data_IF_647753848013
#
_entry.id   IF_647753848013
#
_cell.length_a   1.000
_cell.length_b   1.000
_cell.length_c   1.000
_cell.angle_alpha   90.00
_cell.angle_beta   90.00
_cell.angle_gamma   90.00
#
_symmetry.space_group_name_H-M   'P 1'
#
loop_
_entity.id
_entity.type
_entity.pdbx_description
1 polymer ?
#
# COMPACT_ATOMS: atom_id res chain seq x y z
N UNK A 1 -2.93 1.36 -37.12
CA UNK A 1 -3.44 1.68 -36.15
C UNK A 1 -2.63 0.45 -34.96
N UNK A 2 -2.01 0.54 -33.49
CA UNK A 2 -2.34 1.90 -32.51
C UNK A 2 -1.35 2.97 -32.18
N UNK A 3 -2.15 3.70 -31.55
CA UNK A 3 -1.12 5.15 -30.59
C UNK A 3 -0.80 4.98 -29.48
N UNK A 4 -0.40 5.12 -28.66
CA UNK A 4 0.03 5.41 -27.16
C UNK A 4 0.24 4.37 -26.51
N UNK A 5 1.17 4.45 -25.81
CA UNK A 5 1.22 3.60 -24.37
C UNK A 5 0.58 4.85 -23.39
N UNK A 6 -0.84 4.57 -23.34
CA UNK A 6 -1.57 4.87 -22.62
C UNK A 6 -0.84 4.92 -20.56
N UNK A 7 0.20 6.22 -20.64
CA UNK A 7 -0.01 6.19 -19.21
C UNK A 7 -0.89 6.80 -18.40
N UNK A 8 -1.45 5.90 -17.34
CA UNK A 8 -2.02 6.45 -16.46
C UNK A 8 -2.13 7.89 -15.83
N UNK A 9 -2.36 9.11 -16.23
CA UNK A 9 -2.07 10.21 -15.49
C UNK A 9 -3.14 10.86 -14.81
N UNK A 10 -3.32 10.28 -13.57
CA UNK A 10 -3.83 10.85 -12.84
C UNK A 10 -3.34 11.82 -12.24
N UNK A 11 -4.77 12.77 -12.46
CA UNK A 11 -4.31 14.46 -11.58
C UNK A 11 -4.20 14.83 -10.40
N UNK A 12 -3.53 15.07 -9.78
CA UNK A 12 -2.82 16.02 -8.76
C UNK A 12 -4.15 15.89 -7.61
N UNK A 13 -5.32 16.97 -8.36
CA UNK A 13 -6.15 17.29 -7.65
C UNK A 13 -7.26 15.82 -7.25
N UNK A 14 -7.07 14.47 -7.81
CA UNK A 14 -7.93 13.42 -7.46
C UNK A 14 -7.16 12.60 -7.12
N UNK A 15 -5.83 12.58 -7.12
CA UNK A 15 -4.97 12.02 -5.64
C UNK A 15 -5.17 12.30 -4.28
N UNK A 16 -5.23 14.10 -4.40
CA UNK A 16 -5.42 14.53 -3.26
C UNK A 16 -6.87 14.03 -2.36
N UNK A 17 -8.03 13.20 -2.82
CA UNK A 17 -9.18 12.83 -2.54
C UNK A 17 -8.91 11.54 -2.78
N UNK A 18 -8.13 10.95 -3.55
CA UNK A 18 -8.19 9.29 -3.27
C UNK A 18 -6.94 8.73 -2.05
N UNK A 19 -7.95 8.10 -0.84
CA UNK A 19 -7.38 7.96 0.11
C UNK A 19 -7.33 6.43 0.28
N UNK A 20 -6.13 5.82 0.96
CA UNK A 20 -5.69 4.18 1.13
C UNK A 20 -6.70 3.81 1.67
N UNK A 21 -7.09 2.87 1.23
CA UNK A 21 -8.40 1.60 1.86
C UNK A 21 -8.21 1.08 3.37
N UNK A 22 -6.92 1.03 3.81
CA UNK A 22 -6.66 0.73 5.03
C UNK A 22 -6.28 2.13 5.65
N UNK A 23 -5.11 2.65 5.89
CA UNK A 23 -4.52 4.17 6.06
C UNK A 23 -5.63 5.51 6.65
N UNK A 24 -6.64 5.73 5.50
CA UNK A 24 -7.30 6.48 5.07
C UNK A 24 -6.29 7.86 4.94
N UNK A 25 -5.26 7.48 4.94
CA UNK A 25 -4.59 8.78 4.07
C UNK A 25 -4.52 9.32 2.56
N UNK A 26 -3.84 9.96 2.16
CA UNK A 26 -4.13 10.67 0.73
C UNK A 26 -3.08 9.40 0.30
N UNK A 27 -3.29 9.01 -1.11
CA UNK A 27 -2.64 7.98 -2.06
C UNK A 27 -1.41 9.06 -2.77
N UNK A 28 -0.13 8.69 -3.07
CA UNK A 28 0.84 8.76 -4.05
C UNK A 28 1.13 8.24 -5.11
N UNK A 29 0.98 8.58 -6.85
CA UNK A 29 0.71 8.09 -7.66
C UNK A 29 2.63 7.95 -8.25
N UNK A 30 2.67 6.55 -8.49
CA UNK A 30 3.80 6.07 -8.98
C UNK A 30 3.50 6.15 -10.55
N UNK A 31 4.10 6.83 -11.39
CA UNK A 31 4.30 6.91 -13.11
C UNK A 31 5.21 5.39 -13.74
N UNK A 32 5.99 5.59 -13.06
CA UNK A 32 6.96 4.39 -13.12
C UNK A 32 6.67 2.79 -12.89
N UNK A 33 5.20 2.74 -12.51
CA UNK A 33 4.74 1.22 -12.19
C UNK A 33 3.21 1.32 -12.43
N UNK A 34 2.68 2.65 -12.74
CA UNK A 34 1.07 2.51 -13.03
C UNK A 34 0.47 1.98 -11.44
N UNK A 35 1.09 2.64 -9.99
CA UNK A 35 0.53 2.36 -9.24
C UNK A 35 0.41 3.56 -8.25
N UNK A 36 -0.76 3.14 -7.01
CA UNK A 36 -0.69 4.14 -6.13
C UNK A 36 -0.10 3.70 -5.17
N UNK A 37 0.79 4.45 -4.34
CA UNK A 37 1.55 4.10 -3.20
C UNK A 37 0.74 4.79 -1.70
N UNK A 38 0.71 3.95 -0.69
CA UNK A 38 0.35 4.65 0.25
C UNK A 38 1.82 4.80 1.79
N UNK A 39 2.44 5.97 1.71
CA UNK A 39 3.42 6.41 2.52
C UNK A 39 3.65 5.60 3.97
N UNK A 40 2.10 5.65 4.09
CA UNK A 40 2.37 5.58 5.50
C UNK A 40 1.88 3.79 6.11
N UNK A 41 1.64 3.03 5.31
CA UNK A 41 1.93 1.67 5.59
C UNK A 41 3.02 0.98 4.56
N UNK A 42 3.28 1.73 3.56
CA UNK A 42 4.65 1.00 2.73
C UNK A 42 3.75 0.08 1.94
N UNK A 43 2.54 0.38 1.07
CA UNK A 43 1.70 -0.58 -0.02
C UNK A 43 1.77 0.09 -0.98
N UNK A 44 1.68 -0.19 -1.94
CA UNK A 44 1.07 -0.35 -3.71
C UNK A 44 0.00 -0.92 -4.05
N UNK A 45 -1.53 -0.12 -4.60
CA UNK A 45 -2.15 -0.76 -5.16
C UNK A 45 -2.06 0.05 -6.86
N UNK A 46 -2.12 -1.46 -7.40
CA UNK A 46 -2.02 -1.03 -9.29
C UNK A 46 -3.53 -0.72 -9.98
N UNK A 47 -2.95 -0.36 -11.07
CA UNK A 47 -3.97 0.69 -11.63
C UNK A 47 -4.07 -0.29 -12.83
N UNK A 48 -5.42 -0.86 -13.19
CA UNK A 48 -5.64 -1.69 -14.36
C UNK A 48 -6.64 -0.84 -15.16
N UNK A 49 -6.35 -0.96 -16.37
CA UNK A 49 -7.25 -0.57 -17.24
C UNK A 49 -7.54 0.97 -16.97
N UNK A 50 -6.38 1.87 -16.57
CA UNK A 50 -6.93 2.93 -16.08
C UNK A 50 -7.47 3.51 -14.98
N UNK A 51 -8.13 1.94 -14.39
CA UNK A 51 -8.91 1.93 -13.20
C UNK A 51 -8.18 1.66 -11.68
N UNK A 52 -8.18 2.58 -10.76
CA UNK A 52 -6.98 2.28 -9.52
C UNK A 52 -7.90 1.21 -8.34
N UNK A 53 -7.17 -0.46 -8.84
CA UNK A 53 -7.71 -1.11 -7.42
C UNK A 53 -7.38 -1.09 -6.04
N UNK A 54 -8.14 -0.21 -5.75
CA UNK A 54 -8.30 0.12 -3.97
C UNK A 54 -9.10 -1.40 -2.89
N UNK A 55 -8.49 -2.41 -3.27
CA UNK A 55 -8.93 -3.40 -3.01
C UNK A 55 -7.83 -3.90 -1.57
N UNK A 56 -8.08 -4.69 -0.28
CA UNK A 56 -7.13 -4.33 0.82
C UNK A 56 -6.33 -5.91 0.07
N UNK A 57 -6.62 -6.62 -0.31
CA UNK A 57 -6.03 -8.46 -0.83
C UNK A 57 -5.20 -7.70 -2.27
N UNK A 58 -5.31 -6.63 -2.60
CA UNK A 58 -4.30 -6.29 -3.81
C UNK A 58 -3.18 -5.38 -3.52
N UNK A 59 -3.12 -5.28 -2.32
CA UNK A 59 -2.15 -4.11 -1.86
C UNK A 59 -0.81 -4.76 -1.57
N UNK A 60 0.50 -4.67 -2.68
CA UNK A 60 1.42 -5.38 -2.62
C UNK A 60 2.74 -4.27 -1.76
N UNK A 61 3.13 -4.96 -0.96
CA UNK A 61 4.57 -4.60 0.08
C UNK A 61 5.29 -4.00 -0.67
N UNK A 62 5.59 -2.42 -0.78
CA UNK A 62 6.71 -1.56 -1.19
C UNK A 62 7.93 -1.23 -0.60
N UNK A 63 9.05 -2.12 -0.62
CA UNK A 63 10.43 -1.39 0.34
C UNK A 63 10.30 -0.48 -0.38
N UNK A 64 10.35 0.68 0.65
CA UNK A 64 10.62 1.72 0.60
C UNK A 64 11.97 2.09 1.47
N UNK A 65 12.66 2.75 0.70
CA UNK A 65 13.97 2.97 1.86
C UNK A 65 14.13 3.62 2.49
N UNK A 66 12.94 5.02 2.78
CA UNK A 66 12.97 5.57 4.34
C UNK A 66 11.63 4.65 4.66
N UNK A 67 11.74 4.08 6.29
CA UNK A 67 10.44 3.66 6.83
C UNK A 67 10.93 4.72 8.58
N UNK A 68 9.83 4.72 8.92
CA UNK A 68 9.41 5.33 10.25
C UNK A 68 9.21 3.57 10.53
N UNK A 69 10.10 3.38 12.05
CA UNK A 69 10.25 2.04 12.29
C UNK A 69 8.85 2.32 13.20
N UNK A 70 8.38 0.43 13.74
CA UNK A 70 7.79 0.52 14.83
C UNK A 70 6.22 0.75 14.75
N UNK A 71 5.07 -0.44 15.30
CA UNK A 71 5.26 -0.84 16.32
C UNK A 71 3.73 -2.03 16.06
N UNK A 72 3.94 -3.17 16.49
CA UNK A 72 4.68 -4.78 16.97
C UNK A 72 3.91 -5.78 16.50
N UNK A 73 4.94 -7.05 16.57
CA UNK A 73 4.76 -8.55 15.98
C UNK A 73 4.09 -8.65 17.81
N UNK A 74 3.24 -8.97 18.16
CA UNK A 74 3.18 -9.57 19.23
C UNK A 74 2.97 -11.03 19.44
N UNK A 75 4.40 -10.99 20.75
CA UNK A 75 4.48 -12.83 20.43
C UNK A 75 3.59 -13.11 21.71
N UNK A 76 2.13 -13.67 21.41
CA UNK A 76 1.83 -13.97 22.35
C UNK A 76 2.38 -15.75 22.78
N UNK A 77 3.61 -15.45 23.46
CA UNK A 77 4.09 -16.44 24.02
C UNK A 77 3.54 -17.39 25.37
N UNK A 78 2.12 -18.49 24.92
CA UNK A 78 1.89 -18.94 25.80
C UNK A 78 2.61 -20.36 26.96
N UNK A 79 3.28 -19.85 27.65
CA UNK A 79 4.33 -20.99 27.84
C UNK A 79 3.20 -21.62 29.30
N UNK A 80 2.61 -22.74 29.41
CA UNK A 80 2.15 -22.93 30.68
C UNK A 80 3.03 -23.23 31.58
N UNK A 81 2.27 -22.92 33.18
CA UNK A 81 3.23 -23.21 34.33
C UNK A 81 3.28 -24.76 34.41
N UNK A 82 3.86 -25.31 35.12
CA UNK A 82 4.36 -26.98 35.74
C UNK A 82 5.83 -27.49 35.53
N UNK A 83 6.47 -28.09 36.36
CA UNK A 83 5.85 -28.48 37.74
C UNK A 83 7.36 -28.77 38.53
N UNK A 84 7.22 -28.85 40.15
CA UNK A 84 8.10 -29.37 40.98
C UNK A 84 8.83 -30.57 40.21
N UNK A 85 10.25 -30.24 40.67
CA UNK A 85 11.30 -30.96 42.24
C UNK A 85 12.50 -30.63 42.70
#
# INVERSE_FOLDING_TARGET
MVRGSEMVKISKTLTEILVCPLSKQPLRVCDKSSSLISDAIGVSFPIVDGIPCLVPRDGEIVETEDAPSECKADSFDSKNNHKTT
#
